data_IF_373626156923
#
_entry.id   IF_373626156923
#
_cell.length_a   1.000
_cell.length_b   1.000
_cell.length_c   1.000
_cell.angle_alpha   90.00
_cell.angle_beta   90.00
_cell.angle_gamma   90.00
#
_symmetry.space_group_name_H-M   'P 1'
#
loop_
_entity.id
_entity.type
_entity.pdbx_description
1 polymer ?
#
# COMPACT_ATOMS: atom_id res chain seq x y z
N UNK A 1 -21.51 12.09 20.10
CA UNK A 1 -21.27 13.15 19.10
C UNK A 1 -22.41 14.54 19.31
N UNK A 2 -22.24 15.57 19.66
CA UNK A 2 -23.58 16.49 20.07
C UNK A 2 -23.73 17.19 18.62
N UNK A 3 -23.96 16.61 17.39
CA UNK A 3 -24.75 17.90 16.56
C UNK A 3 -25.98 18.96 17.30
N UNK A 4 -25.38 20.30 17.51
CA UNK A 4 -26.09 21.22 18.11
C UNK A 4 -26.94 22.42 17.06
N UNK A 5 -27.71 21.47 16.76
CA UNK A 5 -28.85 21.84 15.86
C UNK A 5 -30.09 21.18 15.93
N UNK A 6 -31.22 21.95 17.07
CA UNK A 6 -32.23 21.40 17.25
C UNK A 6 -33.14 20.87 15.97
N UNK A 7 -33.26 21.53 15.13
CA UNK A 7 -34.29 21.36 13.92
C UNK A 7 -33.53 19.94 13.29
N UNK A 8 -31.99 20.12 12.82
CA UNK A 8 -31.51 18.67 12.51
C UNK A 8 -31.92 16.95 13.34
N UNK A 9 -31.30 17.55 14.70
CA UNK A 9 -31.83 16.76 16.11
C UNK A 9 -33.55 16.14 15.76
N UNK A 10 -34.62 17.43 15.51
CA UNK A 10 -36.02 16.92 15.84
C UNK A 10 -36.08 15.60 14.24
N UNK A 11 -35.62 16.53 12.83
CA UNK A 11 -35.93 15.75 12.12
C UNK A 11 -35.00 14.03 11.85
N UNK A 12 -33.93 13.89 12.72
CA UNK A 12 -33.19 12.78 12.81
C UNK A 12 -34.40 11.68 13.80
N UNK A 13 -34.52 12.46 15.13
CA UNK A 13 -35.13 11.69 16.29
C UNK A 13 -36.47 11.71 15.02
N UNK A 14 -37.31 12.81 14.44
CA UNK A 14 -38.70 11.79 13.79
C UNK A 14 -38.32 10.65 12.65
N UNK A 15 -37.17 10.75 12.01
CA UNK A 15 -36.74 9.56 10.78
C UNK A 15 -36.31 8.21 11.93
N UNK A 16 -36.11 8.72 13.15
CA UNK A 16 -35.43 7.58 13.94
C UNK A 16 -36.83 6.75 14.56
N UNK A 17 -37.77 7.24 15.58
CA UNK A 17 -39.23 7.00 16.03
C UNK A 17 -39.67 6.02 15.25
N UNK A 18 -40.22 6.25 13.67
CA UNK A 18 -40.97 5.97 12.91
C UNK A 18 -40.64 4.59 11.81
N UNK A 19 -39.16 4.38 12.65
CA UNK A 19 -38.68 2.54 11.98
C UNK A 19 -39.48 1.57 12.25
N UNK A 20 -39.94 1.09 11.48
CA UNK A 20 -41.01 -0.30 11.44
C UNK A 20 -39.92 -1.37 11.11
N UNK A 21 -40.01 -2.60 12.26
CA UNK A 21 -39.57 -3.96 12.38
C UNK A 21 -40.35 -4.20 11.61
N UNK A 22 -40.28 -5.30 10.30
CA UNK A 22 -41.18 -6.01 9.48
C UNK A 22 -40.26 -7.53 9.33
N UNK A 23 -41.06 -8.68 9.17
CA UNK A 23 -40.60 -10.33 8.44
C UNK A 23 -40.27 -10.17 7.71
N UNK A 24 -39.53 -9.95 6.42
CA UNK A 24 -38.63 -10.65 5.68
C UNK A 24 -39.26 -11.72 5.33
N UNK A 25 -40.17 -12.75 4.72
CA UNK A 25 -40.86 -13.68 4.33
C UNK A 25 -39.79 -14.59 3.36
N UNK A 26 -38.97 -14.21 2.94
CA UNK A 26 -38.15 -14.52 1.96
C UNK A 26 -37.15 -15.26 2.86
N UNK A 27 -36.49 -14.79 3.80
CA UNK A 27 -35.03 -15.29 4.50
C UNK A 27 -35.65 -15.57 6.20
N UNK A 28 -37.03 -15.21 6.38
CA UNK A 28 -37.37 -15.53 7.85
C UNK A 28 -36.95 -14.77 9.00
N UNK A 29 -36.77 -13.69 8.86
CA UNK A 29 -35.50 -12.47 9.44
C UNK A 29 -36.61 -11.29 9.48
N UNK A 30 -36.30 -10.87 11.17
CA UNK A 30 -36.81 -9.81 11.68
C UNK A 30 -36.10 -8.87 10.72
N UNK A 31 -36.23 -7.54 10.20
CA UNK A 31 -35.67 -6.42 9.49
C UNK A 31 -36.25 -5.20 9.61
N UNK A 32 -35.07 -4.47 9.89
CA UNK A 32 -35.71 -2.82 10.12
C UNK A 32 -36.19 -2.05 8.48
N UNK A 33 -37.05 -1.50 8.44
CA UNK A 33 -37.66 -0.76 7.42
C UNK A 33 -35.79 0.02 6.88
N UNK A 34 -36.04 0.02 5.34
CA UNK A 34 -34.79 0.76 4.76
C UNK A 34 -34.40 2.14 5.12
N UNK A 35 -33.06 2.10 5.65
CA UNK A 35 -32.66 3.09 6.11
C UNK A 35 -32.46 4.44 4.72
N UNK A 36 -33.50 5.48 4.88
CA UNK A 36 -32.77 6.47 4.26
C UNK A 36 -31.56 7.32 4.35
N UNK A 37 -30.58 7.46 3.74
CA UNK A 37 -29.62 8.38 3.96
C UNK A 37 -29.32 9.30 2.91
N UNK A 38 -30.41 10.14 3.74
CA UNK A 38 -29.98 11.69 2.58
C UNK A 38 -29.10 12.52 3.29
N UNK A 39 -28.57 13.74 2.08
CA UNK A 39 -27.75 14.10 2.28
C UNK A 39 -28.05 15.84 3.58
N UNK A 40 -26.84 15.53 4.11
CA UNK A 40 -26.96 16.16 5.64
C UNK A 40 -26.22 17.96 4.85
N UNK A 41 -26.93 18.49 4.51
CA UNK A 41 -26.54 19.58 4.58
C UNK A 41 -25.77 20.38 5.29
N UNK A 42 -24.74 21.57 5.54
CA UNK A 42 -24.72 21.94 6.61
C UNK A 42 -23.86 23.08 6.53
N UNK A 43 -24.34 24.44 7.40
CA UNK A 43 -23.60 25.62 6.96
C UNK A 43 -22.18 26.04 7.67
N UNK A 44 -21.76 24.98 8.70
CA UNK A 44 -20.68 24.92 9.04
C UNK A 44 -20.16 23.61 8.94
N UNK A 45 -18.63 23.69 8.70
CA UNK A 45 -17.90 22.39 8.29
C UNK A 45 -18.04 21.50 9.79
N UNK A 46 -18.29 20.22 9.94
CA UNK A 46 -17.92 19.37 10.62
C UNK A 46 -16.32 18.58 10.82
N UNK A 47 -15.70 19.49 11.62
CA UNK A 47 -13.94 19.05 11.47
C UNK A 47 -13.67 18.16 12.63
N UNK A 48 -14.90 17.74 13.27
CA UNK A 48 -14.30 16.46 14.47
C UNK A 48 -13.72 17.38 15.44
N UNK A 49 -13.96 18.17 15.87
CA UNK A 49 -12.92 18.58 17.37
C UNK A 49 -12.41 17.80 18.17
N UNK A 50 -13.71 17.02 18.34
CA UNK A 50 -13.65 15.68 19.76
C UNK A 50 -12.39 15.28 19.25
N UNK A 51 -11.91 14.55 18.10
CA UNK A 51 -11.29 13.65 17.81
C UNK A 51 -10.26 14.15 17.36
N UNK A 52 -10.07 15.14 16.62
CA UNK A 52 -9.20 16.24 15.49
C UNK A 52 -8.70 17.47 16.23
N UNK A 53 -8.26 17.60 17.67
CA UNK A 53 -7.41 18.69 18.13
C UNK A 53 -6.00 19.29 16.95
N UNK A 54 -6.23 20.40 16.77
CA UNK A 54 -5.06 20.64 15.94
C UNK A 54 -3.38 20.38 16.47
N UNK A 55 -3.80 20.98 18.33
CA UNK A 55 -2.91 21.42 19.28
C UNK A 55 -2.61 20.14 19.87
N UNK A 56 -3.30 18.90 19.66
CA UNK A 56 -3.12 17.78 19.92
C UNK A 56 -2.75 16.67 19.15
N UNK A 57 -2.41 15.11 19.50
CA UNK A 57 -2.52 14.27 19.35
C UNK A 57 -3.46 13.87 18.61
N UNK A 58 -3.81 13.64 17.68
CA UNK A 58 -5.52 13.09 17.14
C UNK A 58 -5.91 12.11 18.28
N UNK A 59 -6.89 12.04 18.85
CA UNK A 59 -7.38 10.96 19.57
C UNK A 59 -8.23 9.94 18.61
N UNK A 60 -7.91 8.43 19.26
CA UNK A 60 -8.85 6.92 19.29
C UNK A 60 -9.94 7.23 19.78
N UNK A 61 -11.02 7.26 20.07
CA UNK A 61 -11.89 7.08 20.21
C UNK A 61 -13.00 5.46 19.88
N UNK A 62 -13.27 5.02 20.68
CA UNK A 62 -14.35 3.45 20.42
C UNK A 62 -15.80 3.82 20.76
N UNK A 63 -17.11 3.13 20.31
CA UNK A 63 -18.02 2.96 20.60
C UNK A 63 -18.47 1.64 20.69
N UNK A 64 -17.59 0.14 20.85
CA UNK A 64 -17.72 -1.10 21.03
C UNK A 64 -18.62 -1.59 19.92
N UNK A 65 -18.92 -0.90 18.65
CA UNK A 65 -19.78 -1.44 17.13
C UNK A 65 -18.69 -1.94 16.92
N UNK A 66 -18.92 -3.70 16.55
CA UNK A 66 -17.52 -3.96 16.03
C UNK A 66 -18.86 -4.58 14.52
N UNK A 67 -18.08 -4.54 13.77
CA UNK A 67 -18.56 -5.01 11.98
C UNK A 67 -17.92 -6.20 11.44
N UNK A 68 -18.67 -7.24 10.78
CA UNK A 68 -18.07 -8.32 10.83
C UNK A 68 -17.29 -8.70 9.13
N UNK A 69 -16.15 -9.81 9.67
CA UNK A 69 -15.06 -9.72 8.06
C UNK A 69 -16.24 -10.26 7.55
N UNK A 70 -15.38 -9.69 5.95
CA UNK A 70 -16.19 -10.14 4.85
C UNK A 70 -15.37 -9.85 3.43
N UNK A 71 -14.10 -10.36 3.75
CA UNK A 71 -13.01 -10.61 2.74
C UNK A 71 -13.66 -11.64 1.51
N UNK A 72 -13.37 -10.32 0.25
CA UNK A 72 -13.96 -11.29 -1.26
C UNK A 72 -13.21 -12.58 -1.48
N UNK A 73 -13.78 -12.83 -2.19
CA UNK A 73 -13.47 -14.28 -3.33
C UNK A 73 -12.08 -14.03 -3.86
N UNK A 74 -12.39 -12.57 -4.42
CA UNK A 74 -10.69 -12.44 -5.09
C UNK A 74 -10.05 -10.83 -4.53
N UNK A 75 -9.36 -10.97 -4.48
CA UNK A 75 -8.21 -9.58 -3.80
C UNK A 75 -7.27 -9.42 -4.76
N UNK A 76 -6.70 -8.54 -4.78
CA UNK A 76 -5.81 -7.49 -5.82
C UNK A 76 -4.98 -6.84 -5.21
N UNK A 77 -3.82 -6.20 -5.90
CA UNK A 77 -3.17 -5.33 -5.52
C UNK A 77 -2.91 -4.02 -7.18
N UNK A 78 -3.21 -2.79 -7.01
CA UNK A 78 -2.88 -1.78 -7.78
C UNK A 78 -1.77 -1.07 -7.23
N UNK A 79 -0.91 -0.30 -8.40
CA UNK A 79 -0.18 0.20 -8.43
C UNK A 79 -0.38 1.49 -8.44
N UNK A 80 0.36 3.20 -7.42
CA UNK A 80 0.30 4.17 -8.08
C UNK A 80 2.01 4.56 -7.97
N UNK A 81 3.13 3.72 -8.41
CA UNK A 81 4.42 4.59 -8.38
C UNK A 81 4.62 5.23 -9.23
N UNK A 82 3.59 5.82 -10.56
CA UNK A 82 4.04 6.31 -11.22
C UNK A 82 3.42 7.82 -11.43
N UNK A 83 2.46 7.37 -10.70
CA UNK A 83 1.35 8.99 -10.10
C UNK A 83 1.78 9.46 -8.77
N UNK A 84 1.52 8.57 -7.86
CA UNK A 84 1.62 9.01 -6.88
C UNK A 84 3.14 8.97 -5.90
N UNK A 85 3.89 7.86 -6.06
CA UNK A 85 5.09 8.23 -5.83
C UNK A 85 5.94 8.87 -6.64
N UNK A 86 5.32 9.08 -7.88
CA UNK A 86 6.39 10.12 -8.56
C UNK A 86 6.59 11.77 -8.04
N UNK A 87 5.50 12.07 -7.16
CA UNK A 87 5.27 13.43 -6.22
C UNK A 87 6.41 13.49 -5.15
N UNK A 88 6.49 12.49 -4.88
CA UNK A 88 7.69 12.58 -3.59
C UNK A 88 9.15 12.57 -4.04
N UNK A 89 9.56 12.45 -5.37
CA UNK A 89 10.89 12.70 -5.94
C UNK A 89 10.89 13.06 -7.39
N UNK A 90 12.36 13.17 -7.83
CA UNK A 90 12.41 13.36 -9.09
C UNK A 90 11.96 12.40 -9.99
N UNK A 91 11.05 12.93 -11.03
CA UNK A 91 10.18 12.07 -11.68
C UNK A 91 11.12 10.74 -12.59
N UNK A 92 10.98 10.22 -13.09
CA UNK A 92 11.15 8.51 -13.75
C UNK A 92 10.82 9.18 -15.27
N UNK A 93 12.74 8.54 -15.69
CA UNK A 93 12.37 8.86 -16.99
C UNK A 93 11.46 8.05 -17.89
N UNK A 94 11.21 8.15 -18.92
CA UNK A 94 10.58 6.99 -20.06
C UNK A 94 10.90 5.91 -19.97
N UNK A 95 12.17 5.96 -20.29
CA UNK A 95 12.71 4.10 -19.92
C UNK A 95 12.86 3.58 -18.72
N UNK A 96 12.79 4.23 -17.61
CA UNK A 96 12.56 3.63 -15.91
C UNK A 96 11.00 2.98 -15.78
N UNK A 97 10.57 3.98 -16.48
CA UNK A 97 8.83 3.61 -15.99
C UNK A 97 8.49 2.61 -16.99
N UNK A 98 9.01 2.23 -18.18
CA UNK A 98 8.56 0.91 -18.99
C UNK A 98 9.96 -0.23 -18.22
N UNK A 99 10.53 0.05 -17.55
CA UNK A 99 11.77 -1.27 -17.38
C UNK A 99 10.38 -1.57 -15.83
N UNK A 100 10.44 -0.40 -14.80
CA UNK A 100 9.47 -1.11 -13.66
C UNK A 100 8.08 -1.86 -14.25
N UNK A 101 7.46 -1.23 -15.11
CA UNK A 101 6.39 -1.66 -15.23
C UNK A 101 6.40 -3.17 -15.70
N UNK A 102 7.67 -3.40 -16.66
CA UNK A 102 8.00 -5.27 -16.85
C UNK A 102 8.47 -5.56 -15.75
N UNK A 103 8.86 -5.17 -14.91
CA UNK A 103 9.41 -5.64 -13.20
C UNK A 103 7.61 -6.02 -12.61
N UNK A 104 7.02 -4.93 -12.45
CA UNK A 104 5.46 -5.23 -12.04
C UNK A 104 4.87 -6.76 -12.56
N UNK A 105 4.59 -6.41 -14.45
CA UNK A 105 3.80 -7.38 -14.97
C UNK A 105 4.67 -9.09 -14.83
N UNK A 106 5.93 -8.82 -13.89
CA UNK A 106 6.93 -10.22 -13.91
C UNK A 106 6.67 -10.57 -12.27
N UNK A 107 6.33 -9.41 -11.43
CA UNK A 107 6.16 -10.06 -9.85
C UNK A 107 4.89 -10.17 -10.20
N UNK A 108 4.07 -9.70 -10.49
CA UNK A 108 2.27 -9.75 -10.84
C UNK A 108 2.12 -10.93 -11.38
N UNK A 109 2.56 -11.97 -12.23
CA UNK A 109 2.58 -13.13 -12.32
C UNK A 109 1.04 -13.51 -13.82
N UNK A 110 1.13 -14.68 -14.00
CA UNK A 110 0.38 -14.97 -15.10
C UNK A 110 -0.79 -14.61 -14.39
N UNK A 111 -1.58 -14.52 -13.14
CA UNK A 111 -2.94 -14.62 -12.70
C UNK A 111 -3.11 -13.26 -12.10
N UNK A 112 -2.42 -11.86 -12.87
CA UNK A 112 -2.19 -10.09 -12.47
C UNK A 112 -2.77 -10.00 -11.14
N UNK A 113 -1.92 -10.42 -10.34
CA UNK A 113 -1.98 -10.15 -8.80
C UNK A 113 -2.10 -8.70 -8.27
N UNK A 114 -0.61 -7.60 -9.18
CA UNK A 114 -1.01 -6.75 -9.53
C UNK A 114 -1.40 -6.34 -10.78
N UNK A 115 -2.81 -5.79 -10.68
CA UNK A 115 -3.75 -5.51 -11.65
C UNK A 115 -3.90 -4.93 -12.57
N UNK A 116 -3.83 -2.95 -12.14
CA UNK A 116 -3.55 -2.08 -12.66
C UNK A 116 -2.06 -1.26 -11.49
N UNK A 117 -1.80 -0.41 -12.78
CA UNK A 117 -0.85 1.03 -12.57
C UNK A 117 -1.27 1.91 -12.98
N UNK A 118 -0.73 3.11 -12.48
CA UNK A 118 -1.92 4.32 -12.47
C UNK A 118 -0.87 5.21 -12.98
N UNK A 119 -0.87 6.15 -13.57
CA UNK A 119 0.11 6.96 -14.66
C UNK A 119 -0.49 8.66 -14.42
N UNK A 120 0.21 9.29 -14.62
CA UNK A 120 -0.10 10.56 -14.69
C UNK A 120 -0.05 11.28 -16.49
N UNK A 121 -0.93 11.94 -16.86
CA UNK A 121 -1.04 12.31 -18.44
C UNK A 121 -0.32 13.65 -19.11
N UNK A 122 0.24 14.41 -18.29
CA UNK A 122 0.05 15.73 -18.20
C UNK A 122 1.23 16.64 -19.16
N UNK A 123 2.25 15.48 -18.47
CA UNK A 123 3.84 16.19 -19.27
C UNK A 123 3.66 15.14 -20.65
N UNK A 124 4.08 15.43 -21.97
CA UNK A 124 4.95 15.03 -23.09
C UNK A 124 5.44 13.31 -22.65
N UNK A 125 6.40 13.55 -21.61
CA UNK A 125 7.07 12.71 -20.96
C UNK A 125 6.26 11.42 -20.49
N UNK A 126 5.24 11.96 -19.73
CA UNK A 126 3.96 10.71 -18.99
C UNK A 126 3.26 9.98 -20.06
N UNK A 127 2.93 10.60 -21.07
CA UNK A 127 2.19 10.07 -22.28
C UNK A 127 2.97 9.30 -23.25
N UNK A 128 4.25 9.66 -23.12
CA UNK A 128 5.39 8.87 -23.86
C UNK A 128 5.58 7.48 -23.47
N UNK A 129 5.63 7.54 -22.07
CA UNK A 129 6.00 6.45 -21.27
C UNK A 129 4.47 5.06 -21.33
N UNK A 130 3.10 5.95 -21.03
CA UNK A 130 2.16 5.32 -20.69
C UNK A 130 1.87 4.67 -22.44
N UNK A 131 2.04 5.30 -23.62
CA UNK A 131 2.02 4.45 -24.97
C UNK A 131 3.06 3.54 -24.78
N UNK A 132 4.44 3.93 -24.22
CA UNK A 132 5.28 2.34 -24.51
C UNK A 132 4.93 1.15 -23.76
N UNK A 133 4.39 1.20 -22.29
CA UNK A 133 3.86 0.57 -21.60
C UNK A 133 2.77 0.13 -22.10
N UNK A 134 2.12 0.39 -22.85
CA UNK A 134 0.87 0.03 -23.61
C UNK A 134 0.99 -0.95 -24.57
N UNK A 135 2.15 -0.39 -25.30
CA UNK A 135 2.72 -1.69 -26.37
C UNK A 135 3.36 -2.89 -26.11
N UNK A 136 4.01 -2.93 -24.76
CA UNK A 136 4.00 -4.15 -24.42
C UNK A 136 3.04 -5.37 -24.88
N UNK A 137 1.84 -5.20 -24.69
CA UNK A 137 0.11 -5.59 -24.76
C UNK A 137 0.40 -6.90 -23.73
N UNK A 138 0.64 -6.50 -22.63
CA UNK A 138 0.48 -7.35 -21.30
C UNK A 138 -0.62 -7.16 -20.68
N UNK A 139 -1.23 -7.92 -20.33
CA UNK A 139 -3.25 -7.89 -20.05
C UNK A 139 -2.84 -7.19 -18.53
N UNK A 140 -1.79 -7.90 -17.90
CA UNK A 140 -1.46 -7.05 -16.20
C UNK A 140 -0.46 -6.34 -16.00
N UNK A 141 0.21 -5.40 -15.31
CA UNK A 141 -0.92 -4.75 -15.13
C UNK A 141 -1.53 -3.66 -16.07
N UNK A 142 -3.16 -3.40 -16.06
CA UNK A 142 -3.58 -2.80 -16.89
C UNK A 142 -2.95 -1.34 -16.62
N UNK A 143 -3.05 -0.83 -17.58
CA UNK A 143 -2.53 0.71 -17.36
C UNK A 143 -3.82 1.65 -17.26
N UNK A 144 -3.71 2.77 -16.36
CA UNK A 144 -4.77 3.59 -15.80
C UNK A 144 -4.38 4.93 -15.79
N UNK A 145 -5.20 5.66 -15.79
CA UNK A 145 -4.72 7.14 -15.56
C UNK A 145 -5.25 7.96 -14.42
N UNK A 146 -4.97 8.69 -13.83
CA UNK A 146 -5.36 9.69 -12.94
C UNK A 146 -5.22 11.38 -13.89
N UNK A 147 -6.82 12.29 -13.11
CA UNK A 147 -6.96 13.00 -13.54
C UNK A 147 -7.49 13.80 -12.36
N UNK A 148 -7.60 15.13 -12.49
CA UNK A 148 -8.53 16.34 -11.48
C UNK A 148 -9.89 16.58 -12.20
N UNK A 149 -10.81 16.63 -11.14
CA UNK A 149 -12.12 16.40 -11.51
C UNK A 149 -12.42 17.66 -12.56
N UNK A 150 -12.13 17.77 -13.44
CA UNK A 150 -12.22 18.76 -14.83
C UNK A 150 -12.39 18.04 -15.77
N UNK A 151 -13.61 18.66 -16.66
CA UNK A 151 -14.20 17.97 -17.76
C UNK A 151 -12.82 18.11 -18.90
N UNK A 152 -12.34 18.78 -19.40
CA UNK A 152 -11.03 19.34 -20.20
C UNK A 152 -9.94 17.59 -20.31
N UNK A 153 -10.04 17.63 -19.21
CA UNK A 153 -9.12 16.23 -18.75
C UNK A 153 -9.28 15.12 -19.19
N UNK A 154 -10.61 14.76 -19.74
CA UNK A 154 -10.89 13.45 -20.06
C UNK A 154 -10.87 13.44 -21.80
N UNK A 155 -10.43 14.51 -22.91
CA UNK A 155 -10.01 14.85 -24.02
C UNK A 155 -8.56 14.16 -23.87
N UNK A 156 -7.56 14.20 -22.93
CA UNK A 156 -6.61 13.27 -22.43
C UNK A 156 -6.50 11.71 -22.51
N UNK A 157 -7.61 11.69 -21.83
CA UNK A 157 -7.78 9.97 -21.31
C UNK A 157 -8.56 8.98 -22.55
N UNK A 158 -9.42 10.34 -23.11
CA UNK A 158 -9.89 9.96 -24.73
C UNK A 158 -8.95 9.31 -26.04
N UNK A 159 -7.97 10.18 -25.76
CA UNK A 159 -6.63 10.17 -26.96
C UNK A 159 -5.83 9.51 -26.79
N UNK A 160 -5.85 9.21 -25.61
CA UNK A 160 -4.83 7.60 -25.34
C UNK A 160 -5.56 6.33 -25.48
N UNK A 161 -6.68 6.33 -25.22
CA UNK A 161 -7.29 5.46 -25.88
C UNK A 161 -7.73 4.36 -24.24
N UNK A 162 -7.73 5.24 -23.16
CA UNK A 162 -7.67 4.59 -21.86
C UNK A 162 -9.24 4.33 -21.34
N UNK A 163 -9.55 2.98 -20.44
CA UNK A 163 -11.05 2.41 -20.79
C UNK A 163 -11.15 2.88 -18.80
N UNK A 164 -10.37 3.28 -18.35
CA UNK A 164 -10.27 3.92 -16.79
C UNK A 164 -9.60 5.41 -16.50
N UNK A 165 -10.05 5.70 -15.67
CA UNK A 165 -9.63 6.94 -15.01
C UNK A 165 -9.64 7.17 -13.48
N UNK A 166 -9.01 7.65 -12.86
CA UNK A 166 -9.06 8.53 -11.43
C UNK A 166 -9.75 9.18 -12.18
N UNK A 167 -10.45 9.97 -10.83
CA UNK A 167 -10.99 11.18 -10.50
C UNK A 167 -10.83 11.68 -8.87
N UNK A 168 -9.70 12.87 -8.52
CA UNK A 168 -9.98 13.40 -7.25
C UNK A 168 -10.93 13.47 -7.05
N UNK A 169 -12.01 13.30 -5.91
CA UNK A 169 -12.72 14.08 -5.43
C UNK A 169 -12.87 13.98 -4.18
N UNK A 170 -12.77 15.30 -3.27
CA UNK A 170 -12.84 15.67 -1.82
C UNK A 170 -14.13 15.05 -1.12
N UNK A 171 -13.48 14.80 0.25
CA UNK A 171 -15.07 14.33 0.85
C UNK A 171 -14.81 14.65 2.29
N UNK A 172 -13.97 15.29 3.06
CA UNK A 172 -14.22 15.84 4.13
C UNK A 172 -14.65 17.22 3.90
N UNK A 173 -15.16 17.82 5.59
CA UNK A 173 -15.59 19.03 5.36
C UNK A 173 -14.50 20.35 5.29
N UNK A 174 -13.12 19.41 5.63
CA UNK A 174 -11.98 20.55 6.04
C UNK A 174 -11.61 20.81 4.09
N UNK A 175 -11.81 19.42 2.92
CA UNK A 175 -11.84 19.93 1.93
C UNK A 175 -12.75 20.96 1.04
N UNK A 176 -14.02 20.07 1.73
CA UNK A 176 -15.42 21.44 1.19
C UNK A 176 -15.07 22.80 1.10
N UNK A 177 -15.57 22.79 2.77
CA UNK A 177 -15.43 24.15 2.95
C UNK A 177 -14.33 25.08 2.74
N UNK A 178 -12.59 25.07 3.19
CA UNK A 178 -11.67 25.92 3.55
C UNK A 178 -11.03 25.31 2.12
N UNK A 179 -10.76 24.23 1.35
CA UNK A 179 -9.98 24.58 0.36
C UNK A 179 -11.11 24.62 -1.14
N UNK A 180 -12.42 24.29 -1.17
CA UNK A 180 -13.05 24.45 -2.70
C UNK A 180 -14.13 25.67 -2.04
N UNK A 181 -14.47 25.76 -1.08
CA UNK A 181 -15.54 26.85 -0.51
C UNK A 181 -16.73 27.35 -0.97
N UNK A 182 -17.29 25.53 -1.19
CA UNK A 182 -18.40 24.98 -1.76
C UNK A 182 -19.03 24.98 0.20
N UNK A 183 -20.98 24.28 -0.10
CA UNK A 183 -21.54 23.45 0.53
C UNK A 183 -21.08 22.33 0.00
N UNK A 184 -21.66 21.36 1.12
CA UNK A 184 -21.57 19.52 0.89
C UNK A 184 -22.64 19.45 -0.69
N UNK A 185 -23.78 20.35 -0.77
CA UNK A 185 -24.65 19.92 -1.73
C UNK A 185 -24.02 20.22 -3.06
N UNK A 186 -23.27 21.59 -2.74
CA UNK A 186 -22.62 21.98 -4.15
C UNK A 186 -21.88 20.89 -4.69
N UNK A 187 -20.80 20.82 -3.57
CA UNK A 187 -19.53 19.87 -3.70
C UNK A 187 -20.52 18.51 -4.67
N UNK A 188 -21.44 18.18 -3.99
CA UNK A 188 -22.00 16.73 -4.31
C UNK A 188 -22.56 16.58 -5.97
N UNK A 189 -23.04 17.70 -6.56
CA UNK A 189 -23.34 18.41 -7.33
C UNK A 189 -22.23 18.93 -8.56
N UNK A 190 -20.92 19.13 -8.27
CA UNK A 190 -20.28 19.38 -8.67
C UNK A 190 -19.60 17.96 -9.20
N UNK A 191 -19.23 17.27 -8.58
CA UNK A 191 -18.56 15.84 -8.78
C UNK A 191 -19.17 15.00 -9.66
N UNK A 192 -20.84 15.02 -9.27
CA UNK A 192 -21.77 14.26 -9.77
C UNK A 192 -21.68 14.24 -11.56
N UNK A 193 -21.90 15.90 -11.57
CA UNK A 193 -21.89 16.71 -12.94
C UNK A 193 -20.33 15.75 -13.70
N UNK A 194 -19.09 15.99 -13.20
CA UNK A 194 -17.90 15.38 -13.65
C UNK A 194 -18.16 13.68 -14.52
N UNK A 195 -18.47 13.03 -12.82
CA UNK A 195 -18.28 11.51 -13.55
C UNK A 195 -19.50 11.22 -14.19
N UNK A 196 -20.61 12.01 -14.57
CA UNK A 196 -21.74 11.98 -15.44
C UNK A 196 -21.03 12.23 -16.79
N UNK A 197 -20.41 13.36 -17.16
CA UNK A 197 -19.61 13.38 -18.27
C UNK A 197 -18.60 12.40 -18.67
N UNK A 198 -17.79 12.02 -17.72
CA UNK A 198 -16.49 10.78 -17.86
C UNK A 198 -17.34 9.25 -18.78
N UNK A 199 -18.75 9.25 -17.93
CA UNK A 199 -19.97 8.18 -18.12
C UNK A 199 -20.20 8.17 -19.62
N UNK A 200 -20.43 9.10 -19.87
CA UNK A 200 -21.10 9.79 -21.46
C UNK A 200 -19.78 8.97 -22.50
N UNK A 201 -18.40 9.85 -22.27
CA UNK A 201 -17.35 9.19 -22.72
C UNK A 201 -17.28 7.87 -23.63
N UNK A 202 -18.05 6.63 -22.68
CA UNK A 202 -17.88 5.56 -22.34
C UNK A 202 -16.20 4.96 -21.25
N UNK A 203 -16.25 6.24 -20.53
CA UNK A 203 -14.75 5.76 -19.60
C UNK A 203 -15.16 5.26 -18.17
N UNK A 204 -14.93 4.44 -17.52
CA UNK A 204 -15.14 3.96 -16.23
C UNK A 204 -14.55 5.29 -15.23
N UNK A 205 -15.16 6.20 -14.17
CA UNK A 205 -14.30 6.48 -13.10
C UNK A 205 -13.90 5.54 -12.19
N UNK A 206 -12.94 6.21 -11.62
CA UNK A 206 -12.52 5.79 -10.51
C UNK A 206 -12.59 7.09 -9.20
N UNK A 207 -13.47 7.10 -8.36
CA UNK A 207 -13.68 8.22 -7.08
C UNK A 207 -12.71 7.96 -6.28
N UNK A 208 -12.00 9.11 -6.47
CA UNK A 208 -11.06 9.29 -5.28
C UNK A 208 -11.60 10.16 -3.97
N UNK A 209 -11.83 9.36 -3.00
CA UNK A 209 -12.91 10.00 -2.18
C UNK A 209 -11.06 10.08 -1.21
N UNK A 210 -11.00 11.74 -1.27
CA UNK A 210 -9.69 12.43 -0.66
C UNK A 210 -10.36 12.43 0.40
N UNK A 211 -9.51 12.38 1.89
CA UNK A 211 -9.60 12.58 3.22
C UNK A 211 -10.78 12.06 3.31
N UNK A 212 -11.44 10.59 3.20
CA UNK A 212 -12.33 10.10 3.96
C UNK A 212 -12.07 10.13 5.55
N UNK A 213 -11.10 9.21 5.88
CA UNK A 213 -10.91 9.47 7.43
C UNK A 213 -11.28 10.48 8.30
N UNK A 214 -11.43 11.80 7.67
CA UNK A 214 -12.11 12.73 8.67
C UNK A 214 -13.33 13.44 7.88
N UNK A 215 -14.01 12.48 6.75
CA UNK A 215 -15.15 12.97 6.47
C UNK A 215 -16.38 12.55 7.21
N UNK A 216 -17.58 13.15 6.98
CA UNK A 216 -19.40 13.08 7.59
C UNK A 216 -19.18 11.58 6.40
N UNK A 217 -19.48 10.38 6.90
CA UNK A 217 -19.66 8.94 6.41
C UNK A 217 -21.13 8.88 6.16
N UNK A 218 -21.76 9.41 7.64
CA UNK A 218 -23.89 8.68 6.78
C UNK A 218 -24.43 10.37 6.55
N UNK A 219 -23.31 11.81 6.57
CA UNK A 219 -24.17 12.45 5.94
C UNK A 219 -23.41 13.63 4.55
N UNK A 220 -22.53 12.71 4.11
CA UNK A 220 -21.88 12.97 2.90
C UNK A 220 -21.65 12.07 2.12
N UNK A 221 -20.70 11.24 1.98
CA UNK A 221 -19.80 10.07 1.55
C UNK A 221 -21.06 8.97 1.48
N UNK A 222 -21.43 8.47 2.34
CA UNK A 222 -23.10 7.46 1.56
C UNK A 222 -23.85 7.84 1.41
N UNK A 223 -24.59 9.37 1.23
CA UNK A 223 -25.42 9.82 -0.02
C UNK A 223 -24.56 10.11 -1.33
N UNK A 224 -23.27 10.31 -1.10
CA UNK A 224 -22.65 10.41 -2.53
C UNK A 224 -22.34 9.09 -3.60
N UNK A 225 -22.25 8.23 -2.63
CA UNK A 225 -21.75 7.30 -2.84
C UNK A 225 -23.23 6.12 -3.82
N UNK A 226 -23.84 6.76 -2.98
CA UNK A 226 -25.50 5.97 -3.65
C UNK A 226 -26.08 7.16 -4.56
N UNK A 227 -25.53 7.76 -4.80
CA UNK A 227 -25.62 8.67 -6.15
C UNK A 227 -24.96 8.26 -7.73
N UNK A 228 -23.60 8.32 -7.19
CA UNK A 228 -22.41 7.09 -7.98
C UNK A 228 -22.82 6.11 -8.28
N UNK A 229 -23.73 4.92 -7.55
CA UNK A 229 -24.26 3.54 -7.39
C UNK A 229 -25.43 4.07 -8.78
N UNK A 230 -26.34 5.10 -8.17
CA UNK A 230 -27.36 5.34 -9.05
C UNK A 230 -26.77 5.43 -11.03
N UNK A 231 -25.82 6.48 -11.01
CA UNK A 231 -25.29 6.85 -12.23
C UNK A 231 -24.93 5.49 -13.06
N UNK A 232 -23.73 4.69 -12.11
CA UNK A 232 -23.54 3.07 -12.50
C UNK A 232 -24.56 2.35 -12.98
N UNK A 233 -25.60 2.28 -12.96
CA UNK A 233 -26.98 1.09 -12.65
C UNK A 233 -27.55 2.08 -13.95
N UNK A 234 -27.23 3.66 -14.28
CA UNK A 234 -28.24 4.32 -15.72
C UNK A 234 -27.32 4.24 -16.69
N UNK A 235 -26.00 3.97 -16.79
CA UNK A 235 -25.05 3.92 -17.93
C UNK A 235 -24.52 2.81 -18.15
N UNK A 236 -24.94 1.89 -17.24
CA UNK A 236 -24.16 0.44 -17.00
C UNK A 236 -22.67 0.26 -17.17
N UNK A 237 -22.06 0.87 -16.77
CA UNK A 237 -20.58 1.54 -17.06
C UNK A 237 -20.30 1.62 -15.33
N UNK A 238 -19.23 0.53 -15.02
CA UNK A 238 -18.62 0.41 -13.32
C UNK A 238 -18.16 2.00 -13.16
N UNK A 239 -18.70 2.19 -11.85
CA UNK A 239 -18.20 3.59 -10.93
C UNK A 239 -17.15 2.82 -9.78
N UNK A 240 -15.62 2.78 -9.86
CA UNK A 240 -15.42 2.14 -8.37
C UNK A 240 -15.02 3.59 -7.77
N UNK A 241 -14.71 2.90 -6.11
CA UNK A 241 -14.64 3.89 -5.54
C UNK A 241 -13.25 3.44 -4.50
N UNK A 242 -12.33 4.40 -4.53
CA UNK A 242 -11.18 4.70 -3.90
C UNK A 242 -11.08 5.51 -2.61
N UNK A 243 -10.97 5.17 -1.21
CA UNK A 243 -11.22 5.02 -0.43
C UNK A 243 -9.86 5.75 -0.02
N UNK A 244 -10.02 6.57 0.42
CA UNK A 244 -8.17 7.43 0.82
C UNK A 244 -7.81 7.98 2.30
N UNK A 245 -7.56 7.54 3.11
CA UNK A 245 -6.64 6.86 4.14
C UNK A 245 -5.50 8.57 4.02
N UNK A 246 -5.91 9.82 3.31
CA UNK A 246 -5.25 10.40 2.96
C UNK A 246 -3.94 11.52 3.65
N UNK A 247 -4.82 11.28 5.36
CA UNK A 247 -3.38 11.34 6.07
C UNK A 247 -3.25 10.69 7.01
N UNK A 248 -3.15 9.53 7.00
CA UNK A 248 -2.71 8.04 7.49
C UNK A 248 -3.87 8.18 8.83
N UNK A 249 -4.36 8.69 9.25
CA UNK A 249 -5.59 8.54 10.34
C UNK A 249 -6.19 7.77 10.64
N UNK A 250 -6.69 6.99 9.81
CA UNK A 250 -7.55 5.39 9.55
C UNK A 250 -6.65 4.33 10.39
N UNK A 251 -7.49 3.50 11.46
CA UNK A 251 -7.17 2.56 12.56
C UNK A 251 -8.15 1.31 12.13
N UNK A 252 -7.48 0.46 12.11
CA UNK A 252 -7.84 -0.70 12.10
C UNK A 252 -8.48 -1.28 12.91
N UNK A 253 -9.00 -0.99 14.18
CA UNK A 253 -9.20 -1.30 15.66
C UNK A 253 -10.89 -1.41 15.71
N UNK A 254 -11.19 -2.85 15.91
CA UNK A 254 -12.60 -3.42 16.40
C UNK A 254 -13.12 -2.50 17.42
N UNK A 255 -14.56 -1.47 17.09
CA UNK A 255 -14.69 -0.93 17.67
C UNK A 255 -14.72 0.52 17.97
N UNK A 256 -13.69 0.76 16.99
CA UNK A 256 -12.81 2.01 16.83
C UNK A 256 -13.91 2.96 16.04
N UNK A 257 -14.58 4.29 16.37
CA UNK A 257 -15.39 5.48 15.77
C UNK A 257 -15.14 5.72 14.72
N UNK A 258 -16.04 6.06 13.68
CA UNK A 258 -16.38 6.52 12.53
C UNK A 258 -15.77 7.93 12.73
N UNK A 259 -15.26 9.07 11.71
CA UNK A 259 -14.28 8.27 10.41
C UNK A 259 -13.19 7.61 10.67
N UNK A 260 -12.71 7.42 11.66
CA UNK A 260 -11.41 6.78 11.70
C UNK A 260 -11.14 5.09 11.54
N UNK A 261 -12.73 4.48 11.76
CA UNK A 261 -12.55 2.88 11.29
C UNK A 261 -12.54 2.96 10.53
N UNK A 262 -11.24 1.94 9.30
CA UNK A 262 -11.20 1.35 8.19
C UNK A 262 -12.47 0.29 7.63
N UNK A 263 -12.61 -0.64 9.00
CA UNK A 263 -13.58 -1.56 9.17
C UNK A 263 -15.16 -1.31 8.97
N UNK A 264 -15.12 0.16 9.80
CA UNK A 264 -16.64 0.45 9.61
C UNK A 264 -16.81 1.58 8.55
N UNK A 265 -15.87 2.11 7.91
CA UNK A 265 -16.03 2.78 6.59
C UNK A 265 -16.25 1.59 5.33
N UNK A 266 -15.41 0.58 5.12
CA UNK A 266 -15.58 -0.46 4.26
C UNK A 266 -16.86 -1.08 4.60
N UNK A 267 -17.38 -1.26 5.67
CA UNK A 267 -19.01 -1.78 5.79
C UNK A 267 -19.86 -1.14 5.50
N UNK A 268 -19.78 0.37 5.67
CA UNK A 268 -20.69 1.45 5.61
C UNK A 268 -20.73 1.64 3.68
N UNK A 269 -19.58 1.38 2.81
CA UNK A 269 -19.61 1.50 1.14
C UNK A 269 -20.35 0.82 1.12
N UNK A 270 -20.03 -0.81 1.54
CA UNK A 270 -20.40 -2.15 0.58
C UNK A 270 -22.13 -1.99 1.54
N UNK A 271 -22.44 -2.03 2.59
CA UNK A 271 -23.80 -2.58 2.99
C UNK A 271 -24.76 -1.58 3.12
N UNK A 272 -24.24 0.25 3.15
CA UNK A 272 -25.02 1.20 3.34
C UNK A 272 -24.97 1.63 1.92
N UNK A 273 -24.30 1.86 1.23
CA UNK A 273 -24.62 2.24 -0.53
C UNK A 273 -24.28 1.55 -1.04
N UNK A 274 -24.07 0.14 -0.87
CA UNK A 274 -24.48 -0.94 -2.19
C UNK A 274 -23.25 -1.19 -3.20
N UNK A 275 -22.21 -0.83 -2.91
CA UNK A 275 -20.97 -0.51 -3.72
C UNK A 275 -20.87 -1.76 -3.46
N UNK A 276 -20.52 -2.78 -4.79
CA UNK A 276 -19.89 -4.38 -4.81
C UNK A 276 -18.13 -3.94 -4.72
N UNK A 277 -18.16 -5.00 -3.83
CA UNK A 277 -16.63 -5.44 -2.90
C UNK A 277 -15.48 -4.69 -4.37
N UNK A 278 -15.61 -5.62 -5.65
CA UNK A 278 -14.59 -5.54 -6.89
C UNK A 278 -14.69 -4.21 -7.22
N UNK A 279 -15.48 -2.97 -6.91
CA UNK A 279 -15.39 -1.73 -7.03
C UNK A 279 -14.26 -0.84 -5.99
N UNK A 280 -14.09 -1.42 -4.61
CA UNK A 280 -13.95 -0.49 -3.62
C UNK A 280 -12.03 -1.10 -4.07
N UNK A 281 -11.82 -0.20 -3.64
CA UNK A 281 -10.54 0.30 -3.99
C UNK A 281 -9.56 0.71 -2.14
N UNK A 282 -8.72 0.47 -1.17
CA UNK A 282 -8.41 1.11 -0.33
C UNK A 282 -6.79 1.90 -0.67
N UNK A 283 -6.72 2.72 -0.57
CA UNK A 283 -5.31 3.92 -0.36
C UNK A 283 -5.19 4.52 0.77
N UNK A 284 -3.95 4.16 1.22
CA UNK A 284 -3.63 4.56 2.93
C UNK A 284 -2.13 5.27 2.43
N UNK A 285 -2.08 6.37 3.05
CA UNK A 285 -0.93 6.68 3.69
C UNK A 285 -0.03 6.32 5.12
N UNK A 286 1.29 6.61 5.11
CA UNK A 286 1.94 5.63 6.39
C UNK A 286 2.11 6.79 7.88
N UNK A 287 1.25 7.96 7.91
CA UNK A 287 2.12 9.02 8.28
C UNK A 287 1.63 8.54 9.69
N UNK A 288 0.71 7.63 10.46
CA UNK A 288 1.05 6.61 11.90
C UNK A 288 1.54 5.57 11.61
N UNK A 289 1.91 4.95 10.61
CA UNK A 289 2.95 3.23 10.71
C UNK A 289 1.69 2.78 10.44
N UNK A 290 0.49 2.87 9.56
CA UNK A 290 -0.82 1.93 9.87
C UNK A 290 -1.10 1.47 8.32
N UNK A 291 -0.31 2.08 7.37
CA UNK A 291 -1.10 1.56 6.33
C UNK A 291 -0.93 0.07 5.79
N UNK A 292 0.19 -0.66 5.83
CA UNK A 292 -0.20 -2.37 5.53
C UNK A 292 -0.82 -2.36 6.38
N UNK A 293 -1.11 -2.47 7.41
CA UNK A 293 -2.37 -3.57 8.84
C UNK A 293 -3.61 -2.50 8.25
N UNK A 294 -3.87 -1.49 7.68
CA UNK A 294 -5.16 -0.35 7.21
C UNK A 294 -5.15 -1.20 5.51
N UNK A 295 -4.77 -1.37 4.91
CA UNK A 295 -4.61 -1.70 3.67
C UNK A 295 -5.31 -3.79 3.73
N UNK A 296 -4.72 -4.35 5.08
CA UNK A 296 -4.83 -5.66 4.70
C UNK A 296 -6.18 -5.70 5.97
N UNK A 297 -6.58 -5.19 6.69
CA UNK A 297 -8.29 -4.29 6.68
C UNK A 297 -9.16 -3.94 5.75
N UNK A 298 -8.70 -3.44 5.41
CA UNK A 298 -9.71 -3.24 3.57
C UNK A 298 -10.40 -4.49 3.06
N UNK A 299 -9.24 -5.25 2.78
CA UNK A 299 -9.39 -6.51 2.36
C UNK A 299 -10.55 -7.76 2.81
N UNK A 300 -10.12 -7.34 4.41
CA UNK A 300 -10.42 -8.85 5.24
C UNK A 300 -12.20 -8.38 5.97
N UNK A 301 -12.62 -6.26 5.08
CA UNK A 301 -13.50 -6.06 5.49
C UNK A 301 -14.69 -5.58 4.17
N UNK A 302 -13.88 -6.20 2.93
CA UNK A 302 -14.46 -6.10 1.70
C UNK A 302 -14.06 -5.49 1.12
N UNK A 303 -13.06 -4.70 0.57
CA UNK A 303 -12.14 -4.36 -0.74
C UNK A 303 -11.70 -4.92 -1.34
N UNK A 304 -12.01 -5.23 -2.56
CA UNK A 304 -10.94 -6.43 -3.56
C UNK A 304 -9.72 -6.13 -3.82
N UNK A 305 -9.46 -4.15 -3.90
CA UNK A 305 -8.17 -4.04 -4.09
C UNK A 305 -7.38 -2.88 -2.76
N UNK A 306 -6.42 -2.86 -2.74
CA UNK A 306 -5.56 -2.19 -2.20
C UNK A 306 -4.47 -1.23 -3.51
N UNK A 307 -4.56 0.18 -3.14
CA UNK A 307 -3.46 0.64 -3.97
C UNK A 307 -2.13 0.80 -3.22
N UNK A 308 -1.14 0.97 -3.79
CA UNK A 308 -0.24 0.65 -3.38
C UNK A 308 1.05 0.91 -4.18
N UNK A 309 2.18 1.55 -3.35
CA UNK A 309 3.48 2.18 -4.23
C UNK A 309 4.86 1.33 -3.80
N UNK A 310 5.51 1.47 -5.11
CA UNK A 310 6.72 0.33 -4.78
C UNK A 310 7.55 0.65 -3.44
N UNK A 311 8.06 0.14 -2.37
CA UNK A 311 9.25 0.41 -1.27
C UNK A 311 8.04 1.38 -0.79
N UNK A 312 6.91 1.89 -0.85
CA UNK A 312 5.92 2.61 0.44
C UNK A 312 6.59 3.97 -0.47
N UNK A 313 7.09 4.35 -1.70
CA UNK A 313 7.52 5.91 -1.91
C UNK A 313 6.32 6.74 -2.17
N UNK A 314 6.40 7.56 -1.46
CA UNK A 314 5.09 8.78 -1.88
C UNK A 314 4.96 9.63 -0.98
N UNK A 315 4.34 10.64 -1.28
CA UNK A 315 4.37 12.43 -0.23
C UNK A 315 4.49 11.97 1.42
N UNK A 316 5.22 12.82 1.97
CA UNK A 316 5.09 13.00 3.30
C UNK A 316 5.69 11.96 3.92
N UNK A 317 5.46 10.70 4.38
CA UNK A 317 5.93 9.33 4.96
C UNK A 317 5.56 8.27 4.32
N UNK A 318 4.98 8.31 2.79
CA UNK A 318 4.35 7.65 2.03
C UNK A 318 3.29 6.55 2.25
N UNK A 319 3.30 5.78 0.86
CA UNK A 319 1.75 5.01 0.89
C UNK A 319 1.91 3.47 1.44
N UNK A 320 1.15 3.01 1.65
CA UNK A 320 1.61 1.54 1.05
C UNK A 320 2.56 0.79 0.78
N UNK A 321 3.33 0.07 0.87
CA UNK A 321 4.60 -0.47 0.56
C UNK A 321 4.11 -2.00 -0.31
N UNK A 322 4.15 -1.51 -1.33
CA UNK A 322 3.88 -2.65 -2.58
C UNK A 322 3.79 -4.19 -2.31
N UNK A 323 5.63 -4.25 -2.15
CA UNK A 323 5.55 -5.23 -1.71
C UNK A 323 5.44 -6.31 -0.27
N UNK A 324 4.91 -5.15 0.32
CA UNK A 324 4.40 -5.76 2.29
C UNK A 324 3.18 -6.31 1.54
N UNK A 325 2.30 -5.63 0.69
CA UNK A 325 0.96 -6.15 0.23
C UNK A 325 0.78 -7.44 -0.48
N UNK A 326 1.79 -7.60 -1.50
CA UNK A 326 2.52 -9.08 -1.61
C UNK A 326 2.63 -10.08 -0.96
N UNK A 327 3.25 -10.03 0.42
CA UNK A 327 3.47 -10.68 1.53
C UNK A 327 1.90 -10.85 2.33
N UNK A 328 1.55 -10.00 2.68
CA UNK A 328 0.31 -9.93 3.21
C UNK A 328 -1.08 -10.52 2.45
N UNK A 329 -0.89 -10.49 0.88
CA UNK A 329 -1.74 -11.44 0.24
C UNK A 329 -1.01 -12.70 0.64
N UNK A 330 0.07 -13.18 0.25
CA UNK A 330 0.35 -14.41 0.53
C UNK A 330 -0.05 -15.32 1.64
N UNK A 331 0.36 -14.48 2.98
CA UNK A 331 -0.54 -14.91 4.42
C UNK A 331 -2.18 -14.82 3.92
N UNK A 332 -2.21 -14.07 3.57
CA UNK A 332 -4.78 -14.48 3.85
C UNK A 332 -4.90 -15.57 2.94
N UNK A 333 -3.92 -15.57 1.70
CA UNK A 333 -4.55 -16.68 0.52
C UNK A 333 -4.30 -18.21 0.96
N UNK A 334 -2.79 -18.29 1.65
CA UNK A 334 -1.86 -19.50 1.52
C UNK A 334 -1.05 -19.86 0.67
N UNK A 335 -1.34 -18.77 -0.68
CA UNK A 335 -0.80 -19.12 -1.98
C UNK A 335 -0.12 -17.66 -2.24
N UNK A 336 1.10 -17.70 -2.91
CA UNK A 336 1.47 -16.15 -4.18
C UNK A 336 0.59 -16.19 -5.49
N UNK A 337 0.24 -17.34 -5.65
CA UNK A 337 -1.03 -16.95 -6.96
C UNK A 337 -0.33 -16.92 -8.25
N UNK A 338 0.63 -17.03 -8.17
CA UNK A 338 1.52 -17.13 -9.78
C UNK A 338 2.70 -15.92 -9.94
N UNK A 339 2.60 -15.28 -8.24
CA UNK A 339 3.55 -14.13 -8.03
C UNK A 339 5.01 -14.71 -8.06
N UNK A 340 6.02 -14.09 -8.69
CA UNK A 340 7.56 -14.06 -8.66
C UNK A 340 8.07 -12.89 -7.60
N UNK A 341 7.88 -13.60 -6.61
CA UNK A 341 8.52 -12.58 -5.29
C UNK A 341 10.24 -12.15 -5.54
N UNK A 342 10.64 -13.08 -6.32
CA UNK A 342 12.29 -13.11 -6.54
C UNK A 342 12.59 -11.47 -6.92
N UNK A 343 11.88 -11.18 -7.46
CA UNK A 343 11.72 -9.48 -8.42
C UNK A 343 11.75 -8.86 -7.45
N UNK A 344 11.33 -8.97 -6.40
CA UNK A 344 11.66 -7.66 -5.22
C UNK A 344 12.73 -7.50 -4.77
N UNK A 345 13.55 -8.27 -5.28
CA UNK A 345 15.21 -8.23 -4.71
C UNK A 345 15.86 -7.27 -6.09
N UNK A 346 15.23 -7.88 -7.46
CA UNK A 346 15.90 -7.40 -8.28
C UNK A 346 15.39 -5.61 -8.86
N UNK A 347 14.11 -5.59 -8.00
CA UNK A 347 13.34 -4.32 -8.48
C UNK A 347 14.29 -3.35 -7.08
N UNK A 348 14.39 -3.62 -5.95
CA UNK A 348 15.75 -3.21 -5.18
C UNK A 348 17.03 -3.01 -5.23
N UNK A 349 17.74 -3.60 -5.92
CA UNK A 349 19.06 -3.22 -6.65
C UNK A 349 18.91 -2.37 -7.79
N UNK A 350 17.94 -2.69 -8.72
CA UNK A 350 17.43 -1.43 -9.76
C UNK A 350 17.50 0.07 -9.48
N UNK A 351 16.78 0.11 -8.38
CA UNK A 351 16.26 0.86 -7.20
C UNK A 351 17.91 2.01 -6.46
N UNK A 352 18.47 0.97 -6.50
CA UNK A 352 19.67 1.68 -5.88
C UNK A 352 20.64 1.84 -6.84
N UNK A 353 21.21 0.96 -7.51
CA UNK A 353 22.37 0.82 -8.78
C UNK A 353 21.74 2.18 -10.06
N UNK A 354 20.60 2.33 -10.79
CA UNK A 354 19.92 2.79 -11.63
C UNK A 354 19.34 4.18 -11.18
N UNK A 355 18.57 4.12 -10.37
CA UNK A 355 17.60 5.34 -9.92
C UNK A 355 18.14 6.10 -8.94
N UNK A 356 19.08 5.72 -8.27
CA UNK A 356 20.14 6.38 -7.17
C UNK A 356 18.91 6.58 -6.06
N UNK A 357 17.94 5.91 -5.69
CA UNK A 357 17.10 5.59 -4.66
C UNK A 357 17.47 4.59 -3.58
N UNK A 358 17.92 5.44 -2.18
CA UNK A 358 18.52 4.11 -1.20
C UNK A 358 17.30 3.99 -0.50
N UNK A 359 17.08 2.72 -0.59
CA UNK A 359 16.53 2.53 0.02
C UNK A 359 16.72 2.16 2.03
N UNK A 360 16.56 2.37 2.76
CA UNK A 360 16.66 2.20 3.65
C UNK A 360 16.97 0.55 4.36
N UNK A 361 17.93 0.42 5.11
CA UNK A 361 18.57 -0.68 5.52
C UNK A 361 17.73 -1.78 5.99
N UNK A 362 17.24 -1.80 6.58
CA UNK A 362 16.06 -2.66 7.43
C UNK A 362 14.61 -2.69 6.82
N UNK A 363 14.04 -1.77 5.68
CA UNK A 363 13.40 -2.37 5.58
C UNK A 363 12.64 -3.49 4.93
N UNK A 364 11.70 -4.08 5.33
CA UNK A 364 11.06 -5.31 5.19
C UNK A 364 11.63 -6.00 3.75
N UNK A 365 11.75 -6.93 3.57
CA UNK A 365 12.13 -8.05 2.31
C UNK A 365 12.85 -6.95 1.21
N UNK A 366 13.19 -5.94 0.98
CA UNK A 366 13.80 -4.98 0.26
C UNK A 366 14.69 -4.45 0.79
N UNK A 367 15.71 -3.92 2.12
CA UNK A 367 16.38 -3.54 3.02
C UNK A 367 17.60 -4.45 2.69
N UNK A 368 19.02 -3.62 2.81
CA UNK A 368 19.84 -4.84 2.22
C UNK A 368 20.49 -5.83 3.31
N UNK A 369 19.95 -5.19 4.75
CA UNK A 369 19.75 -5.76 5.91
C UNK A 369 18.59 -6.50 6.92
N UNK A 370 17.41 -6.47 5.86
CA UNK A 370 16.10 -6.91 6.83
C UNK A 370 16.18 -8.30 7.39
N UNK A 371 17.10 -9.62 6.69
CA UNK A 371 17.32 -10.45 7.21
C UNK A 371 18.90 -10.95 7.45
N UNK A 372 19.15 -9.92 8.10
CA UNK A 372 20.87 -9.79 9.01
C UNK A 372 20.74 -9.97 10.51
N UNK A 373 21.09 -11.59 10.36
CA UNK A 373 21.62 -11.79 12.03
C UNK A 373 23.26 -11.41 12.63
N UNK A 374 22.90 -10.51 13.77
CA UNK A 374 24.03 -9.90 14.35
C UNK A 374 23.88 -10.45 15.59
N UNK A 375 23.38 -10.79 16.69
CA UNK A 375 23.79 -11.30 17.74
C UNK A 375 24.27 -12.50 17.66
N UNK A 376 25.39 -12.53 18.33
CA UNK A 376 26.06 -14.26 17.89
C UNK A 376 25.44 -15.51 18.21
N UNK A 377 24.60 -15.25 19.81
CA UNK A 377 23.86 -16.54 20.08
C UNK A 377 22.63 -16.71 18.94
N UNK A 378 22.17 -15.63 18.47
CA UNK A 378 21.06 -15.98 17.50
C UNK A 378 21.95 -16.23 16.06
N UNK A 379 23.21 -15.91 15.63
CA UNK A 379 23.93 -16.38 15.11
C UNK A 379 24.12 -17.80 14.81
N UNK A 380 24.57 -17.98 16.12
CA UNK A 380 24.72 -19.39 16.36
C UNK A 380 23.56 -20.57 16.31
N UNK A 381 22.31 -20.39 16.40
CA UNK A 381 21.09 -20.31 15.99
C UNK A 381 20.73 -20.65 14.58
N UNK A 382 20.82 -19.54 14.15
CA UNK A 382 20.71 -19.29 12.51
C UNK A 382 21.35 -20.54 11.71
N UNK A 383 22.27 -20.65 12.10
CA UNK A 383 23.65 -21.80 11.64
C UNK A 383 23.09 -23.10 12.06
N UNK A 384 22.97 -23.69 12.44
CA UNK A 384 21.94 -24.82 13.30
C UNK A 384 20.92 -24.84 12.63
N UNK A 385 19.80 -24.37 12.48
CA UNK A 385 18.72 -24.54 11.83
C UNK A 385 18.54 -22.72 11.18
N UNK A 386 17.85 -22.72 10.09
CA UNK A 386 17.39 -21.29 9.43
C UNK A 386 16.02 -21.07 9.96
N UNK A 387 15.62 -22.28 10.21
CA UNK A 387 13.81 -21.78 10.68
C UNK A 387 13.73 -21.07 11.91
N UNK A 388 14.90 -21.47 12.94
CA UNK A 388 15.03 -20.52 14.53
C UNK A 388 15.06 -19.16 14.29
N UNK A 389 15.51 -18.18 13.30
CA UNK A 389 15.39 -17.13 13.18
C UNK A 389 14.80 -16.60 11.86
N UNK A 390 14.82 -17.02 10.58
CA UNK A 390 14.14 -17.46 9.05
C UNK A 390 12.78 -17.85 9.21
N UNK A 391 11.38 -16.88 9.43
CA UNK A 391 10.38 -17.70 9.52
C UNK A 391 9.97 -18.67 8.50
N UNK A 392 10.38 -17.98 6.85
CA UNK A 392 9.72 -18.62 5.95
C UNK A 392 11.57 -18.20 4.96
N UNK A 393 11.75 -19.44 3.70
CA UNK A 393 12.84 -19.39 3.09
C UNK A 393 13.23 -18.25 2.12
N UNK A 394 14.04 -17.43 2.75
CA UNK A 394 13.86 -16.23 1.66
C UNK A 394 14.90 -16.56 0.54
N UNK A 395 15.81 -17.59 0.79
CA UNK A 395 16.49 -17.94 -0.90
C UNK A 395 15.42 -18.49 -1.81
N UNK A 396 14.47 -18.82 -1.10
CA UNK A 396 13.40 -19.55 -2.34
C UNK A 396 12.87 -18.23 -2.71
N UNK A 397 12.09 -17.45 -2.12
CA UNK A 397 10.89 -16.27 -1.79
C UNK A 397 11.65 -15.02 -2.35
N UNK A 398 13.06 -15.01 -2.04
CA UNK A 398 13.38 -13.62 -2.41
C UNK A 398 14.89 -13.59 -2.57
N UNK A 399 15.04 -14.84 -3.36
CA UNK A 399 16.12 -14.87 -4.23
C UNK A 399 17.94 -14.60 -2.66
N UNK A 400 17.12 -14.34 -1.46
CA UNK A 400 18.41 -13.72 -0.65
C UNK A 400 18.25 -14.78 0.53
N UNK A 401 19.27 -15.16 0.74
CA UNK A 401 20.22 -16.07 1.99
C UNK A 401 19.83 -15.44 3.21
N UNK A 402 19.93 -15.65 4.09
CA UNK A 402 19.88 -14.85 5.69
C UNK A 402 21.58 -15.09 5.93
N UNK A 403 21.66 -13.90 6.41
CA UNK A 403 22.88 -13.14 6.54
C UNK A 403 23.18 -12.99 8.04
N UNK A 404 25.02 -13.68 8.57
CA UNK A 404 24.78 -13.20 9.79
C UNK A 404 26.14 -12.21 9.35
N UNK A 405 26.18 -11.42 10.32
CA UNK A 405 27.01 -10.01 10.40
C UNK A 405 28.08 -10.38 11.09
N UNK A 406 29.02 -9.97 10.77
CA UNK A 406 30.74 -10.17 11.52
C UNK A 406 31.03 -8.72 12.54
N UNK A 407 30.87 -9.24 13.55
CA UNK A 407 31.70 -8.57 14.54
C UNK A 407 32.23 -9.13 15.40
N UNK A 408 32.91 -8.51 16.91
CA UNK A 408 33.42 -9.36 18.03
C UNK A 408 32.91 -10.65 18.37
N UNK A 409 31.69 -10.29 18.17
CA UNK A 409 31.28 -11.62 18.85
C UNK A 409 31.15 -13.00 17.63
N UNK A 410 31.61 -12.90 16.46
CA UNK A 410 31.32 -13.29 15.72
C UNK A 410 32.95 -14.41 15.94
N UNK A 411 32.02 -15.92 15.71
CA UNK A 411 33.42 -17.32 16.16
C UNK A 411 34.07 -16.86 14.42
N UNK A 412 34.45 -18.47 14.66
CA UNK A 412 35.09 -18.62 13.09
C UNK A 412 34.16 -19.41 11.79
N UNK A 413 33.27 -19.91 12.43
CA UNK A 413 31.98 -20.16 12.19
C UNK A 413 31.19 -19.44 11.58
N UNK A 414 30.54 -17.99 11.77
CA UNK A 414 29.91 -16.91 11.89
C UNK A 414 31.10 -16.00 10.12
N UNK A 415 32.42 -16.41 10.19
CA UNK A 415 32.89 -15.63 9.17
C UNK A 415 33.17 -16.51 8.11
N UNK A 416 33.27 -17.77 8.69
CA UNK A 416 32.89 -19.11 7.62
C UNK A 416 31.81 -18.76 6.67
N UNK A 417 30.23 -18.26 7.20
CA UNK A 417 28.94 -18.49 6.81
C UNK A 417 29.34 -17.25 5.97
N UNK A 418 29.33 -15.97 6.42
CA UNK A 418 29.58 -14.80 6.15
C UNK A 418 30.06 -14.76 4.17
N UNK A 419 31.26 -15.53 4.32
CA UNK A 419 32.10 -15.71 2.95
C UNK A 419 31.27 -16.47 2.27
N UNK A 420 30.82 -17.46 2.59
CA UNK A 420 30.15 -18.37 1.55
C UNK A 420 28.70 -17.95 1.34
N UNK A 421 28.42 -17.39 2.17
CA UNK A 421 26.86 -16.81 1.72
C UNK A 421 27.27 -15.70 0.32
N UNK A 422 28.11 -14.69 0.87
CA UNK A 422 28.30 -13.55 -0.07
C UNK A 422 28.81 -14.13 -1.14
N UNK A 423 29.69 -14.38 -1.36
CA UNK A 423 30.70 -15.08 -2.77
C UNK A 423 29.11 -16.56 -3.51
N UNK A 424 28.01 -16.72 -2.63
CA UNK A 424 27.32 -17.56 -3.10
C UNK A 424 27.85 -19.34 -3.21
N UNK A 425 29.33 -19.35 -2.63
CA UNK A 425 29.97 -20.41 -2.63
C UNK A 425 29.15 -21.95 -2.48
N UNK A 426 29.45 -23.20 -2.76
CA UNK A 426 28.08 -24.43 -3.38
C UNK A 426 29.32 -25.50 -2.60
N UNK A 427 29.05 -26.43 -2.20
CA UNK A 427 29.41 -27.46 -2.23
C UNK A 427 31.15 -27.64 -1.92
N UNK A 428 31.91 -28.48 -2.71
CA UNK A 428 33.59 -28.41 -2.41
C UNK A 428 33.94 -26.81 -2.40
N UNK A 429 33.34 -26.23 -2.70
CA UNK A 429 33.83 -24.85 -2.83
C UNK A 429 33.76 -23.67 -1.47
N UNK A 430 33.13 -24.27 -0.57
CA UNK A 430 32.58 -23.64 0.39
C UNK A 430 34.06 -23.54 0.86
N UNK A 431 34.17 -22.25 1.70
CA UNK A 431 35.32 -22.35 3.09
C UNK A 431 35.17 -22.75 4.28
N UNK A 432 35.90 -23.80 4.25
CA UNK A 432 35.70 -24.58 5.80
C UNK A 432 36.19 -23.72 6.74
N UNK A 433 35.57 -23.60 8.15
CA UNK A 433 35.56 -22.70 8.66
C UNK A 433 36.81 -22.66 9.66
N UNK A 434 37.45 -24.16 9.77
CA UNK A 434 39.11 -23.76 10.34
C UNK A 434 39.90 -23.70 9.12
N UNK A 435 40.12 -23.00 8.32
CA UNK A 435 41.02 -22.79 7.17
C UNK A 435 41.55 -21.79 7.00
N UNK A 436 42.93 -20.93 6.82
CA UNK A 436 43.82 -20.55 7.40
C UNK A 436 43.32 -18.85 6.61
N UNK A 437 42.25 -18.84 5.96
CA UNK A 437 41.48 -17.66 5.49
C UNK A 437 40.70 -17.05 6.76
N UNK A 438 39.88 -17.98 6.88
CA UNK A 438 38.98 -17.70 7.88
C UNK A 438 40.01 -17.25 8.90
N UNK A 439 40.90 -17.90 9.85
CA UNK A 439 41.78 -17.52 10.78
C UNK A 439 42.42 -15.97 10.58
N UNK A 440 43.01 -15.49 9.75
CA UNK A 440 43.46 -14.37 9.21
C UNK A 440 42.67 -13.59 9.72
N UNK A 441 41.00 -13.41 9.01
CA UNK A 441 40.48 -12.77 8.96
C UNK A 441 39.39 -12.21 10.17
N UNK A 442 39.88 -13.35 11.11
CA UNK A 442 39.13 -13.49 13.24
C UNK A 442 40.32 -12.54 13.47
N UNK A 443 41.42 -13.09 13.24
CA UNK A 443 42.54 -12.06 13.80
C UNK A 443 42.43 -11.30 13.78
N UNK A 444 41.98 -10.53 12.40
CA UNK A 444 41.99 -8.87 11.85
C UNK A 444 40.65 -8.48 12.82
N UNK A 445 39.50 -9.01 12.75
CA UNK A 445 38.06 -8.57 13.27
C UNK A 445 38.61 -8.05 14.75
N UNK A 446 39.02 -9.44 15.42
CA UNK A 446 39.42 -9.49 16.98
C UNK A 446 40.69 -7.69 17.60
N UNK A 447 41.51 -7.60 16.31
CA UNK A 447 42.51 -6.54 16.27
C UNK A 447 41.94 -5.04 16.29
N UNK A 448 40.52 -5.37 15.28
CA UNK A 448 39.56 -4.08 15.53
C UNK A 448 38.99 -3.29 16.47
N UNK A 449 38.58 -4.47 16.84
CA UNK A 449 37.73 -4.07 18.31
C UNK A 449 38.71 -4.42 19.61
N UNK A 450 39.75 -4.85 19.56
CA UNK A 450 40.78 -4.84 20.85
C UNK A 450 40.88 -3.38 20.48
N UNK A 451 41.48 -2.35 19.04
CA UNK A 451 41.38 -1.44 18.73
C UNK A 451 40.47 -0.15 19.20
N UNK A 452 39.36 -0.75 19.62
CA UNK A 452 38.48 0.50 20.71
C UNK A 452 37.24 0.58 19.30
N UNK A 453 37.13 -0.01 18.24
CA UNK A 453 36.03 -0.14 17.34
C UNK A 453 34.44 -0.82 17.99
N UNK A 454 33.55 0.16 17.89
CA UNK A 454 32.89 0.29 18.11
C UNK A 454 31.64 0.31 17.86
N UNK A 455 31.45 0.07 16.27
CA UNK A 455 30.68 -0.16 15.02
C UNK A 455 30.85 -1.95 14.40
N UNK A 456 29.67 -2.33 13.77
CA UNK A 456 29.63 -3.38 13.42
C UNK A 456 30.88 -3.32 11.98
N UNK A 457 31.08 -4.26 11.34
CA UNK A 457 32.45 -4.20 9.89
C UNK A 457 30.85 -3.87 8.93
N UNK A 458 31.47 -3.22 8.31
CA UNK A 458 30.66 -3.14 6.47
C UNK A 458 30.92 -4.14 5.67
N UNK A 459 30.17 -4.44 4.64
CA UNK A 459 30.69 -5.59 3.42
C UNK A 459 31.87 -5.49 2.56
N UNK A 460 32.06 -3.34 2.17
CA UNK A 460 33.25 -3.14 1.20
C UNK A 460 34.39 -3.35 3.22
N UNK A 461 34.68 -3.08 4.14
CA UNK A 461 35.38 -3.28 4.96
C UNK A 461 36.00 -5.18 5.11
N UNK A 462 35.18 -6.03 4.77
CA UNK A 462 34.94 -7.42 5.29
C UNK A 462 35.70 -7.66 3.40
N UNK A 463 35.41 -7.42 2.62
CA UNK A 463 35.67 -7.60 1.29
C UNK A 463 37.25 -7.31 0.78
N UNK A 464 37.49 -6.04 1.73
CA UNK A 464 39.03 -5.67 1.49
C UNK A 464 39.53 -6.32 2.31
N UNK A 465 39.52 -6.81 3.32
CA UNK A 465 40.00 -7.81 4.42
C UNK A 465 40.14 -9.22 3.92
N UNK A 466 39.30 -9.66 3.18
CA UNK A 466 39.08 -10.71 2.38
C UNK A 466 39.95 -10.95 1.34
N UNK A 467 40.06 -9.92 0.52
CA UNK A 467 40.92 -9.97 -1.02
C UNK A 467 42.50 -9.76 -0.31
N UNK A 468 42.99 -9.02 0.66
CA UNK A 468 44.21 -9.26 1.16
C UNK A 468 44.69 -10.10 1.78
N UNK A 469 43.95 -11.15 2.37
CA UNK A 469 43.99 -12.19 3.08
C UNK A 469 44.02 -13.50 1.86
N UNK A 470 43.52 -13.13 0.77
CA UNK A 470 43.27 -14.18 -0.37
C UNK A 470 44.47 -14.18 -1.13
N UNK A 471 44.85 -12.81 -1.07
CA UNK A 471 46.04 -12.29 -2.00
C UNK A 471 47.47 -13.07 -1.14
N UNK A 472 47.62 -12.75 -0.10
CA UNK A 472 48.62 -13.26 0.91
C UNK A 472 48.73 -15.25 1.04
N UNK A 473 47.50 -15.31 0.74
CA UNK A 473 47.57 -17.42 0.52
C UNK A 473 47.62 -17.28 -0.72
N UNK A 474 47.81 -16.59 -1.33
CA UNK A 474 47.30 -17.16 -2.95
C UNK A 474 46.20 -17.91 -3.44
N UNK A 475 45.02 -17.83 -2.73
CA UNK A 475 43.68 -18.51 -2.67
C UNK A 475 42.55 -17.28 -4.01
N UNK A 476 41.79 -18.43 -4.33
CA UNK A 476 40.80 -17.20 -4.82
C UNK A 476 39.26 -18.15 -4.90
N UNK A 477 38.65 -16.91 -4.20
CA UNK A 477 37.24 -17.26 -4.18
C UNK A 477 36.01 -17.12 -5.23
N UNK A 478 36.76 -16.77 -6.42
CA UNK A 478 35.70 -16.60 -7.54
C UNK A 478 36.68 -17.49 -8.49
#
# INVERSE_FOLDING_TARGET
IVYNDTKQKKEREDIMENRKVYLNHSNNLLQLEEHMYPLVDVEKPNVFRNLFHYDEIPKIAFNDRIVPHCMPDEIWITDTTFRDGQQSRAPYSTEQIVKIYDYFHKLGGPNGKIRQSEFFLYSKKDRDAVYKCMEKGYQFPEVTSWIRANKKDFELVKEIGMKETGILVSCSDYHIFYKMKMTRKECMEHYLSVVRECLETGISPRCHLEDITRADIYGFVIPFCLELMNLMNEYKIPVKIRVCDTMGYGVNYPGAVIPRSIPGIIYGLRIHAGVPSELIEFHGHNDFYKAVSNSSTAWLYGASSVNCSLFGIGERTGNTPLEAMVFEYAQLRGTLDGMDTTVITELAEYYEKEIGYQIPAQTPFAGKNFNVTRAGIHADGLLKNEEIYNVFDTQKFLNRAPLVAVSNTSGLAGIAHWINTYFKLKDDKKVDKNSELVAMIKAWVDNEYEGGRVTVLTDEELLKVIDDACKKLGVSLL
#
